data_IF_597198892980
#
_entry.id   IF_597198892980
#
_cell.length_a   1.000
_cell.length_b   1.000
_cell.length_c   1.000
_cell.angle_alpha   90.00
_cell.angle_beta   90.00
_cell.angle_gamma   90.00
#
_symmetry.space_group_name_H-M   'P 1'
#
loop_
_entity.id
_entity.type
_entity.pdbx_description
1 polymer ?
#
# COMPACT_ATOMS: atom_id res chain seq x y z
N UNK A 1 -0.46 -27.55 11.75
CA UNK A 1 -0.76 -26.13 10.87
C UNK A 1 0.44 -26.23 10.19
N UNK A 2 0.79 -26.20 8.84
CA UNK A 2 2.64 -25.75 8.70
C UNK A 2 2.63 -24.50 8.84
N UNK A 3 4.09 -24.13 9.57
CA UNK A 3 4.36 -22.55 10.07
C UNK A 3 5.27 -22.46 8.94
N UNK A 4 3.95 -21.60 7.99
CA UNK A 4 4.49 -20.54 7.27
C UNK A 4 5.71 -19.60 7.30
N UNK A 5 7.00 -20.08 7.59
CA UNK A 5 8.16 -19.50 7.34
C UNK A 5 7.86 -18.03 6.37
N UNK A 6 7.85 -17.06 6.83
CA UNK A 6 8.16 -15.69 5.96
C UNK A 6 9.69 -15.68 5.48
N UNK A 7 9.72 -14.84 4.65
CA UNK A 7 11.32 -14.59 3.73
C UNK A 7 11.02 -13.40 4.03
N UNK A 8 12.16 -12.59 4.62
CA UNK A 8 12.38 -11.55 5.03
C UNK A 8 12.75 -10.40 3.24
N UNK A 9 11.62 -9.34 3.30
CA UNK A 9 11.97 -8.56 1.96
C UNK A 9 11.41 -7.17 2.36
N UNK A 10 12.31 -6.37 2.22
CA UNK A 10 12.13 -4.43 1.68
C UNK A 10 11.25 -4.26 0.84
N UNK A 11 10.58 -3.24 1.39
CA UNK A 11 9.33 -2.71 0.37
C UNK A 11 9.49 -2.69 -1.10
N UNK A 12 10.88 -1.42 -1.12
CA UNK A 12 11.29 -1.23 -2.14
C UNK A 12 11.59 -2.33 -3.30
N UNK A 13 12.13 -3.15 -2.69
CA UNK A 13 12.72 -4.58 -3.26
C UNK A 13 11.19 -5.63 -3.70
N UNK A 14 10.54 -5.90 -2.55
CA UNK A 14 9.00 -6.51 -3.22
C UNK A 14 8.32 -5.40 -4.29
N UNK A 15 8.20 -3.98 -4.21
CA UNK A 15 7.55 -3.41 -5.13
C UNK A 15 8.21 -3.34 -6.81
N UNK A 16 9.57 -3.46 -6.57
CA UNK A 16 10.46 -3.86 -8.04
C UNK A 16 10.55 -4.93 -8.27
N UNK A 17 10.01 -6.32 -7.88
CA UNK A 17 9.77 -7.49 -7.52
C UNK A 17 8.52 -7.60 -8.41
N UNK A 18 7.37 -6.94 -7.93
CA UNK A 18 6.10 -7.43 -8.65
C UNK A 18 6.17 -6.14 -9.53
N UNK A 19 5.95 -5.17 -9.61
CA UNK A 19 6.16 -4.52 -11.29
C UNK A 19 7.12 -5.32 -12.56
N UNK A 20 8.07 -6.01 -11.96
CA UNK A 20 8.52 -6.70 -12.82
C UNK A 20 7.85 -7.74 -13.79
N UNK A 21 7.01 -8.55 -12.79
CA UNK A 21 6.11 -9.85 -12.62
C UNK A 21 5.33 -9.24 -13.36
N UNK A 22 4.32 -8.49 -13.35
CA UNK A 22 3.13 -7.99 -13.99
C UNK A 22 3.31 -7.21 -15.46
N UNK A 23 4.89 -6.80 -15.68
CA UNK A 23 4.95 -6.06 -17.04
C UNK A 23 4.90 -6.44 -17.78
N UNK A 24 4.65 -8.13 -18.47
CA UNK A 24 4.34 -9.02 -18.97
C UNK A 24 2.83 -9.36 -19.62
N UNK A 25 2.06 -8.72 -17.91
CA UNK A 25 1.00 -9.36 -18.56
C UNK A 25 -0.35 -7.87 -18.26
N UNK A 26 0.14 -6.98 -18.01
CA UNK A 26 -0.53 -5.71 -17.82
C UNK A 26 0.00 -4.29 -19.05
N UNK A 27 -0.84 -3.49 -19.12
CA UNK A 27 -0.41 -2.58 -20.17
C UNK A 27 0.75 -1.79 -19.86
N UNK A 28 1.68 -0.91 -20.27
CA UNK A 28 2.75 -0.47 -19.72
C UNK A 28 1.90 0.71 -18.51
N UNK A 29 0.60 1.11 -19.23
CA UNK A 29 -0.29 2.51 -18.54
C UNK A 29 -0.59 1.97 -17.04
N UNK A 30 -0.42 0.89 -17.27
CA UNK A 30 -1.52 0.29 -15.78
C UNK A 30 0.04 -0.11 -15.07
N UNK A 31 1.40 -0.70 -15.44
CA UNK A 31 2.59 -0.56 -14.99
C UNK A 31 3.04 0.47 -14.00
N UNK A 32 2.75 1.76 -15.22
CA UNK A 32 3.08 2.93 -14.52
C UNK A 32 2.14 3.70 -13.55
N UNK A 33 0.96 3.56 -13.79
CA UNK A 33 0.09 3.98 -12.67
C UNK A 33 0.12 2.71 -11.22
N UNK A 34 0.84 1.72 -11.65
CA UNK A 34 1.12 0.93 -9.99
C UNK A 34 2.23 1.33 -9.49
N UNK A 35 3.26 1.59 -10.35
CA UNK A 35 4.56 2.28 -10.16
C UNK A 35 4.35 3.45 -8.98
N UNK A 36 3.40 4.28 -9.47
CA UNK A 36 3.38 5.31 -8.80
C UNK A 36 2.95 5.45 -7.23
N UNK A 37 1.84 4.56 -7.31
CA UNK A 37 0.87 4.26 -5.98
C UNK A 37 2.15 3.46 -5.43
N UNK A 38 2.97 2.57 -5.81
CA UNK A 38 3.17 1.59 -5.24
C UNK A 38 4.67 2.78 -4.66
N UNK A 39 4.84 3.25 -4.79
CA UNK A 39 6.15 4.04 -4.78
C UNK A 39 5.47 5.19 -3.52
N UNK A 40 4.31 5.45 -3.47
CA UNK A 40 3.92 6.13 -2.51
C UNK A 40 3.88 5.14 -0.69
N UNK A 41 3.64 4.58 -1.29
CA UNK A 41 3.74 3.24 -0.02
C UNK A 41 5.46 2.54 0.40
N UNK A 42 6.03 2.64 -0.62
CA UNK A 42 7.52 2.46 -0.10
C UNK A 42 7.74 3.82 0.73
N UNK A 43 7.68 4.93 0.01
CA UNK A 43 7.89 6.52 1.00
C UNK A 43 7.37 6.38 1.85
N UNK A 44 6.31 5.77 2.49
CA UNK A 44 5.32 5.71 3.37
C UNK A 44 6.17 5.07 4.74
N UNK A 45 6.06 3.25 4.31
CA UNK A 45 7.33 2.67 5.09
C UNK A 45 8.67 3.23 5.60
N UNK A 46 9.00 4.33 4.77
CA UNK A 46 10.43 4.93 5.28
C UNK A 46 10.51 5.35 6.35
N UNK A 47 9.12 6.38 5.68
CA UNK A 47 8.50 7.14 7.02
C UNK A 47 8.19 6.50 8.91
N UNK A 48 7.90 5.61 8.47
CA UNK A 48 7.22 4.78 9.94
C UNK A 48 8.66 4.08 10.32
N UNK A 49 9.70 3.99 9.78
CA UNK A 49 10.52 3.26 9.85
C UNK A 49 10.21 1.37 9.79
N UNK A 50 9.42 1.23 8.96
CA UNK A 50 9.06 -0.04 8.14
C UNK A 50 10.39 -0.86 6.91
N UNK A 51 11.02 -1.44 7.82
CA UNK A 51 12.08 -2.05 6.69
C UNK A 51 11.86 -3.19 6.40
N UNK A 52 10.96 -3.62 6.74
CA UNK A 52 10.73 -5.40 6.56
C UNK A 52 9.30 -5.87 6.25
N UNK A 53 8.67 -6.16 5.13
CA UNK A 53 7.02 -6.86 5.14
C UNK A 53 7.15 -8.05 5.64
N UNK A 54 7.62 -9.06 6.05
CA UNK A 54 7.22 -9.48 7.11
C UNK A 54 6.76 -8.80 8.45
N UNK A 55 6.98 -7.87 8.66
CA UNK A 55 6.22 -6.79 10.23
C UNK A 55 4.72 -6.00 10.11
N UNK A 56 4.64 -6.29 8.22
CA UNK A 56 3.12 -5.74 8.01
C UNK A 56 1.75 -6.01 8.41
N UNK A 57 1.17 -5.32 8.93
CA UNK A 57 0.07 -5.28 9.75
C UNK A 57 -1.52 -5.02 9.26
N UNK A 58 -2.21 -5.69 9.59
CA UNK A 58 -3.53 -4.70 8.84
C UNK A 58 -3.57 -3.13 9.75
N UNK A 59 -3.14 -2.98 10.46
CA UNK A 59 -3.36 -1.79 11.49
C UNK A 59 -2.15 -0.92 10.42
N UNK A 60 -0.92 -1.29 9.72
CA UNK A 60 -0.62 -0.40 8.82
C UNK A 60 -0.78 -0.35 7.95
N UNK A 61 -1.61 -1.16 7.04
CA UNK A 61 -2.72 -0.60 6.06
C UNK A 61 -3.60 0.14 6.07
N UNK A 62 -3.89 0.25 7.29
CA UNK A 62 -5.45 1.22 7.96
C UNK A 62 -4.62 2.57 8.14
N UNK A 63 -3.60 2.75 8.70
CA UNK A 63 -2.13 3.67 9.12
C UNK A 63 -2.11 4.62 7.49
N UNK A 64 -1.88 3.44 6.47
CA UNK A 64 -1.41 4.20 5.39
C UNK A 64 -2.39 4.65 4.24
N UNK A 65 -3.60 3.89 4.50
CA UNK A 65 -4.90 4.70 4.11
C UNK A 65 -5.50 5.70 4.69
N UNK A 66 -5.10 6.21 5.92
CA UNK A 66 -5.60 7.13 6.92
C UNK A 66 -4.54 8.52 6.04
N UNK A 67 -3.02 7.61 5.81
CA UNK A 67 -2.22 8.88 5.68
C UNK A 67 -2.58 9.31 3.65
N UNK A 68 -2.40 8.54 2.88
CA UNK A 68 -3.02 8.81 2.18
C UNK A 68 -4.40 9.75 1.71
N UNK A 69 -5.60 9.26 2.25
CA UNK A 69 -6.94 10.01 2.62
C UNK A 69 -6.58 11.50 2.99
N UNK A 70 -5.68 12.23 3.60
CA UNK A 70 -5.40 13.47 3.28
C UNK A 70 -4.74 14.67 2.66
N UNK A 71 -4.67 13.45 1.27
CA UNK A 71 -3.90 14.54 0.22
C UNK A 71 -4.89 13.68 -1.07
N UNK A 72 -6.11 12.73 -1.33
CA UNK A 72 -6.18 12.07 -1.67
C UNK A 72 -8.00 12.43 -2.28
N UNK A 73 -8.82 12.51 -3.44
CA UNK A 73 -10.08 12.42 -3.14
C UNK A 73 -10.31 10.53 -3.12
N UNK A 74 -11.85 10.34 -3.07
CA UNK A 74 -12.24 9.12 -2.57
C UNK A 74 -12.06 8.35 -4.21
N UNK A 75 -11.98 8.97 -5.08
CA UNK A 75 -12.20 7.65 -6.08
C UNK A 75 -10.33 7.47 -6.80
N UNK A 76 -9.56 8.30 -6.20
CA UNK A 76 -8.18 8.48 -6.22
C UNK A 76 -7.65 7.58 -5.11
N UNK A 77 -8.10 7.75 -3.81
CA UNK A 77 -7.87 6.80 -2.93
C UNK A 77 -8.04 5.56 -3.11
N UNK A 78 -9.35 5.03 -3.46
CA UNK A 78 -10.06 3.75 -3.82
C UNK A 78 -8.81 2.89 -5.18
N UNK A 79 -8.13 3.74 -6.10
CA UNK A 79 -7.34 3.14 -7.03
C UNK A 79 -5.84 3.05 -6.46
N UNK A 80 -5.64 4.17 -5.39
CA UNK A 80 -3.86 3.24 -4.50
C UNK A 80 -4.26 2.32 -3.90
N UNK A 81 -5.54 2.12 -3.27
CA UNK A 81 -5.76 1.03 -2.30
C UNK A 81 -5.65 -0.34 -3.12
N UNK A 82 -6.78 -0.44 -4.03
CA UNK A 82 -6.75 -1.37 -4.98
C UNK A 82 -5.35 -2.09 -5.61
N UNK A 83 -4.45 -0.98 -5.95
CA UNK A 83 -3.08 -1.10 -6.49
C UNK A 83 -2.38 -1.73 -5.00
N UNK A 84 -2.57 -1.41 -3.89
CA UNK A 84 -2.28 -1.62 -2.81
C UNK A 84 -2.14 -3.18 -2.50
N UNK A 85 -3.78 -3.50 -2.39
CA UNK A 85 -4.30 -5.25 -2.49
C UNK A 85 -3.76 -5.81 -3.08
N UNK A 86 -3.67 -5.74 -4.83
CA UNK A 86 -2.81 -6.54 -5.73
C UNK A 86 -1.85 -6.68 -5.16
N UNK A 87 -1.02 -5.80 -4.99
CA UNK A 87 0.39 -5.80 -4.36
C UNK A 87 0.58 -6.54 -3.12
N UNK A 88 -0.12 -6.61 -1.74
CA UNK A 88 -0.02 -6.77 -0.87
C UNK A 88 -0.65 -8.53 -1.09
N UNK A 89 -1.71 -9.11 -1.95
CA UNK A 89 -1.78 -10.27 -2.71
C UNK A 89 -0.70 -11.00 -3.67
N UNK A 90 0.26 -10.26 -4.12
CA UNK A 90 0.99 -10.88 -4.48
C UNK A 90 2.51 -11.52 -3.68
N UNK A 91 2.32 -10.20 -2.62
CA UNK A 91 3.28 -10.63 -1.47
C UNK A 91 3.36 -12.07 -0.70
N UNK A 92 1.95 -12.19 -0.34
CA UNK A 92 1.41 -13.40 0.02
C UNK A 92 1.78 -14.25 -0.78
N UNK A 93 1.91 -14.43 -2.31
CA UNK A 93 2.22 -15.48 -2.85
C UNK A 93 3.52 -16.05 -2.77
N UNK A 94 4.44 -15.39 -2.26
CA UNK A 94 6.34 -14.99 -2.17
C UNK A 94 6.15 -15.35 -0.40
N UNK A 95 5.30 -15.63 0.26
CA UNK A 95 6.16 -15.51 1.37
C UNK A 95 6.42 -13.86 2.51
N UNK A 96 6.35 -13.19 1.51
CA UNK A 96 6.91 -11.77 2.18
C UNK A 96 6.33 -11.13 3.38
N UNK A 97 4.92 -11.83 3.15
CA UNK A 97 4.03 -11.40 4.31
C UNK A 97 2.78 -12.29 4.92
N UNK A 98 2.18 -12.15 5.84
CA UNK A 98 1.11 -12.79 6.55
C UNK A 98 0.08 -13.53 5.32
N UNK A 99 -0.61 -14.83 5.43
CA UNK A 99 -1.56 -15.06 4.27
C UNK A 99 -3.38 -14.32 4.77
N UNK A 100 -3.36 -14.26 3.72
CA UNK A 100 -4.68 -13.44 3.96
C UNK A 100 -4.84 -11.54 4.04
N UNK A 101 -3.48 -11.25 4.33
CA UNK A 101 -3.44 -9.94 4.98
C UNK A 101 -4.15 -8.86 3.92
N UNK A 102 -3.69 -9.22 2.73
CA UNK A 102 -4.72 -8.32 1.25
C UNK A 102 -6.27 -7.90 1.93
N UNK A 103 -7.15 -8.75 2.21
CA UNK A 103 -8.04 -9.18 2.49
C UNK A 103 -8.41 -7.57 3.89
N UNK A 104 -7.26 -7.43 4.12
CA UNK A 104 -7.33 -6.08 5.86
C UNK A 104 -6.93 -4.87 4.62
N UNK A 105 -6.57 -4.78 3.36
CA UNK A 105 -6.91 -3.50 2.97
C UNK A 105 -8.27 -2.72 2.69
N UNK A 106 -8.53 -1.90 3.26
CA UNK A 106 -9.85 -1.14 3.35
C UNK A 106 -9.96 -0.25 2.42
N UNK A 107 -10.73 -0.88 0.91
CA UNK A 107 -10.87 0.00 -0.05
C UNK A 107 -12.35 0.83 0.10
N UNK A 108 -12.46 2.00 0.07
CA UNK A 108 -13.87 2.60 -0.39
C UNK A 108 -14.52 1.53 -1.41
N UNK A 109 -15.80 1.91 -0.81
CA UNK A 109 -17.03 1.64 -1.87
C UNK A 109 -17.53 3.16 -2.48
N UNK A 110 -17.23 3.22 -3.83
CA UNK A 110 -17.57 4.16 -4.57
C UNK A 110 -19.53 3.62 -4.57
N UNK A 111 -20.33 4.24 -4.52
CA UNK A 111 -21.36 4.43 -5.47
C UNK A 111 -21.54 5.12 -6.65
N UNK A 112 -21.92 4.48 -7.90
CA UNK A 112 -21.94 4.54 -8.95
C UNK A 112 -22.23 6.42 -9.69
N UNK A 113 -22.60 7.23 -8.41
CA UNK A 113 -23.14 8.47 -8.30
C UNK A 113 -21.57 9.47 -8.53
N UNK A 114 -20.45 8.65 -7.70
CA UNK A 114 -18.96 9.59 -7.11
C UNK A 114 -18.12 10.37 -8.56
N UNK A 115 -18.65 10.31 -9.52
CA UNK A 115 -18.05 11.71 -10.56
C UNK A 115 -17.77 12.94 -10.17
N UNK A 116 -18.83 13.32 -8.94
CA UNK A 116 -18.30 14.52 -8.95
C UNK A 116 -18.68 14.50 -7.11
N UNK A 117 -17.65 15.28 -6.60
CA UNK A 117 -17.42 16.63 -6.12
C UNK A 117 -18.06 15.36 -3.79
N UNK A 118 -17.05 15.80 -3.29
CA UNK A 118 -17.58 15.55 -1.57
C UNK A 118 -18.49 14.62 -1.00
N UNK A 119 -18.16 13.38 -1.09
CA UNK A 119 -18.49 12.91 0.40
C UNK A 119 -17.40 12.01 1.10
N UNK A 120 -16.64 13.18 1.76
CA UNK A 120 -16.08 12.87 3.23
C UNK A 120 -16.82 11.60 3.51
N UNK A 121 -15.98 10.40 3.59
CA UNK A 121 -16.99 9.29 4.70
C UNK A 121 -17.71 9.65 5.44
N UNK A 122 -18.77 9.64 6.01
CA UNK A 122 -19.73 9.95 7.01
C UNK A 122 -19.18 9.13 8.48
N UNK A 123 -18.76 9.49 8.98
CA UNK A 123 -17.87 9.31 10.17
C UNK A 123 -18.66 7.78 10.94
N UNK A 124 -19.53 7.23 10.61
CA UNK A 124 -20.62 6.39 11.42
C UNK A 124 -20.33 5.06 10.92
N UNK A 125 -19.55 4.32 9.56
CA UNK A 125 -19.66 3.21 9.30
C UNK A 125 -18.30 2.82 9.90
N UNK A 126 -17.36 3.68 10.81
CA UNK A 126 -16.54 3.02 11.45
C UNK A 126 -16.43 1.93 12.38
N UNK A 127 -17.33 1.67 12.79
CA UNK A 127 -17.24 0.80 13.90
C UNK A 127 -17.73 -0.57 14.34
N UNK A 128 -17.77 -1.23 13.11
CA UNK A 128 -18.28 -2.67 12.75
C UNK A 128 -17.15 -3.57 12.36
N UNK A 129 -15.83 -3.33 11.78
CA UNK A 129 -14.75 -4.06 12.01
C UNK A 129 -13.71 -4.44 12.62
N UNK A 130 -14.01 -3.47 13.71
CA UNK A 130 -12.70 -4.30 14.74
C UNK A 130 -13.41 -4.92 15.61
N UNK A 131 -14.03 -5.75 15.69
CA UNK A 131 -14.39 -7.41 16.32
C UNK A 131 -13.89 -8.49 16.02
N UNK A 132 -12.43 -8.51 14.93
CA UNK A 132 -11.69 -9.41 14.66
C UNK A 132 -10.24 -9.81 14.41
N UNK A 133 -9.93 -8.54 15.20
CA UNK A 133 -8.37 -8.79 14.92
C UNK A 133 -7.77 -7.89 16.65
N UNK A 134 -8.62 -8.88 18.09
CA UNK A 134 -8.37 -8.49 19.08
C UNK A 134 -7.20 -9.04 19.60
N UNK A 135 -6.58 -9.76 18.54
CA UNK A 135 -4.80 -10.98 19.25
C UNK A 135 -3.75 -10.54 18.67
N UNK A 136 -3.49 -10.31 19.69
CA UNK A 136 -1.58 -9.81 19.43
C UNK A 136 -1.29 -8.25 19.65
N UNK A 137 -0.24 -8.16 20.37
CA UNK A 137 -0.51 -6.82 21.34
C UNK A 137 0.74 -6.23 20.53
N UNK A 138 0.06 -4.49 21.38
CA UNK A 138 1.72 -3.69 21.46
C UNK A 138 2.59 -3.06 20.72
N UNK A 139 2.20 -2.14 20.05
CA UNK A 139 3.05 -0.83 19.86
C UNK A 139 2.19 0.26 19.67
N UNK A 140 2.08 1.12 20.26
CA UNK A 140 1.18 2.41 20.14
C UNK A 140 2.51 3.61 19.92
N UNK A 141 3.36 3.99 19.07
CA UNK A 141 3.59 4.67 19.19
C UNK A 141 3.30 6.15 17.89
N UNK A 142 2.28 7.31 19.03
CA UNK A 142 2.26 8.47 18.41
C UNK A 142 2.68 9.32 18.41
N UNK A 143 3.18 10.08 16.83
CA UNK A 143 4.44 10.63 16.32
C UNK A 143 4.15 11.02 15.54
N UNK A 144 3.16 12.51 15.84
CA UNK A 144 3.11 13.33 14.28
C UNK A 144 4.89 13.86 14.09
N UNK A 145 5.22 14.02 13.11
CA UNK A 145 5.78 15.12 12.77
C UNK A 145 6.10 15.35 11.20
N UNK A 146 5.22 15.93 10.33
CA UNK A 146 6.17 16.39 9.17
C UNK A 146 7.42 16.68 8.99
N UNK A 147 8.69 16.65 7.74
CA UNK A 147 9.84 17.10 7.02
C UNK A 147 10.97 16.26 7.71
N UNK A 148 10.94 15.39 6.60
CA UNK A 148 12.35 14.90 6.29
C UNK A 148 12.50 14.68 4.87
N UNK A 149 12.24 15.41 3.91
CA UNK A 149 12.51 15.41 2.41
C UNK A 149 14.34 15.28 2.35
N UNK A 150 14.58 14.08 1.63
CA UNK A 150 15.93 13.54 0.96
C UNK A 150 16.25 12.27 1.11
N UNK A 151 16.00 11.43 0.31
CA UNK A 151 16.70 11.22 -0.68
C UNK A 151 15.74 9.79 -1.42
N UNK A 152 15.39 10.04 -2.67
CA UNK A 152 15.37 8.65 -3.46
C UNK A 152 15.20 9.44 -4.67
N UNK A 153 16.24 10.50 -5.47
CA UNK A 153 16.08 11.26 -6.70
C UNK A 153 17.03 9.79 -7.52
N UNK A 154 17.38 8.99 -7.22
CA UNK A 154 18.05 8.10 -8.21
C UNK A 154 17.63 6.90 -8.96
N UNK A 155 16.04 6.77 -9.09
CA UNK A 155 15.44 5.79 -10.37
C UNK A 155 14.82 6.28 -11.24
N UNK A 156 15.22 7.42 -11.40
CA UNK A 156 14.57 8.66 -12.54
C UNK A 156 15.88 9.12 -13.79
N UNK A 157 16.62 7.98 -13.67
CA UNK A 157 17.16 8.50 -15.23
C UNK A 157 17.44 7.07 -16.36
N UNK A 158 16.32 6.25 -16.24
CA UNK A 158 16.87 4.96 -16.93
C UNK A 158 16.17 4.37 -18.24
N UNK A 159 15.11 5.73 -18.24
CA UNK A 159 14.19 5.09 -19.20
C UNK A 159 13.49 5.82 -20.42
N UNK A 160 14.42 7.32 -20.34
CA UNK A 160 14.88 8.00 -21.50
C UNK A 160 16.05 8.07 -22.85
N UNK A 161 16.48 6.47 -22.84
CA UNK A 161 17.43 6.28 -23.97
C UNK A 161 17.26 5.34 -24.94
N UNK A 162 15.67 5.28 -25.17
CA UNK A 162 15.46 4.22 -26.49
C UNK A 162 15.00 4.61 -27.38
N UNK A 163 14.93 6.18 -27.61
CA UNK A 163 13.80 6.35 -29.27
C UNK A 163 14.88 7.30 -29.39
N UNK A 164 16.37 7.21 -29.99
CA UNK A 164 17.20 7.82 -31.14
C UNK A 164 16.78 6.87 -32.56
#
# INVERSE_FOLDING_TARGET
MPETTLEPIAPDEAVRLYLRDRQNELADATIDSYRYKLEKFVDWCETEDLENLNSLSGRDLLRFKQYRAQDLNSVSLKGQLDALRAFVKWCESIDAVEQDLHNKVLSPSLNDGDRERDVLLDSDAATDILDHLARFEGRVNFGVSCDRRQRLRAILQLSLARHG
#
